data_IF_833911449312
#
_entry.id   IF_833911449312
#
_cell.length_a   1.000
_cell.length_b   1.000
_cell.length_c   1.000
_cell.angle_alpha   90.00
_cell.angle_beta   90.00
_cell.angle_gamma   90.00
#
_symmetry.space_group_name_H-M   'P 1'
#
loop_
_entity.id
_entity.type
_entity.pdbx_description
1 polymer ?
#
# COMPACT_ATOMS: atom_id res chain seq x y z
N UNK A 1 -15.09 -41.86 -18.29
CA UNK A 1 -16.01 -40.98 -17.73
C UNK A 1 -15.25 -40.69 -16.34
N UNK A 2 -14.51 -40.16 -16.31
CA UNK A 2 -14.32 -40.09 -14.67
C UNK A 2 -14.41 -38.46 -14.09
N UNK A 3 -15.64 -38.75 -13.47
CA UNK A 3 -16.04 -37.10 -12.82
C UNK A 3 -14.90 -37.14 -11.67
N UNK A 4 -14.27 -35.73 -11.56
CA UNK A 4 -13.85 -35.32 -11.05
C UNK A 4 -14.43 -34.37 -9.78
N UNK A 5 -14.79 -34.86 -9.23
CA UNK A 5 -15.44 -34.28 -8.07
C UNK A 5 -15.29 -32.85 -8.18
N UNK A 6 -16.09 -31.49 -7.61
CA UNK A 6 -15.44 -30.45 -6.99
C UNK A 6 -14.80 -30.09 -5.67
N UNK A 7 -13.40 -29.95 -5.95
CA UNK A 7 -12.33 -30.08 -4.99
C UNK A 7 -12.25 -28.10 -5.15
N UNK A 8 -13.61 -27.54 -4.10
CA UNK A 8 -12.87 -25.95 -3.80
C UNK A 8 -11.69 -25.96 -2.78
N UNK A 9 -10.42 -26.62 -3.56
CA UNK A 9 -9.70 -25.80 -2.68
C UNK A 9 -9.18 -24.77 -2.65
N UNK A 10 -9.88 -24.13 -0.70
CA UNK A 10 -9.27 -23.12 -0.42
C UNK A 10 -7.80 -23.39 -0.50
N UNK A 11 -7.24 -22.49 -1.07
CA UNK A 11 -5.61 -22.00 -1.10
C UNK A 11 -5.37 -21.13 0.09
N UNK A 12 -4.55 -21.62 0.99
CA UNK A 12 -4.49 -20.74 2.29
C UNK A 12 -3.35 -19.66 1.42
N UNK A 13 -3.25 -18.56 1.46
CA UNK A 13 -2.00 -17.44 1.70
C UNK A 13 -1.35 -17.71 2.23
N UNK A 14 0.46 -17.92 1.75
CA UNK A 14 1.61 -18.37 2.95
C UNK A 14 2.04 -17.14 2.34
N UNK A 15 2.51 -16.40 3.26
CA UNK A 15 3.31 -15.51 3.48
C UNK A 15 4.75 -15.48 3.29
N UNK A 16 5.56 -14.45 3.00
CA UNK A 16 6.69 -14.60 2.75
C UNK A 16 7.63 -15.25 3.89
N UNK A 17 6.57 -14.69 5.51
CA UNK A 17 7.22 -14.62 6.76
C UNK A 17 7.19 -15.91 7.18
N UNK A 18 6.31 -16.68 6.90
CA UNK A 18 5.94 -18.16 7.00
C UNK A 18 7.08 -18.89 6.28
N UNK A 19 7.00 -18.71 4.81
CA UNK A 19 8.66 -19.42 4.21
C UNK A 19 9.59 -19.14 4.83
N UNK A 20 9.95 -18.41 5.31
CA UNK A 20 11.22 -18.17 6.33
C UNK A 20 12.53 -17.35 5.13
N UNK A 21 11.82 -16.54 3.73
CA UNK A 21 11.78 -15.49 3.25
C UNK A 21 12.45 -14.30 3.54
N UNK A 22 12.11 -13.95 4.62
CA UNK A 22 12.46 -12.18 4.91
C UNK A 22 10.75 -11.91 5.58
N UNK A 23 10.37 -10.62 5.09
CA UNK A 23 9.43 -10.04 6.03
C UNK A 23 8.64 -9.34 4.95
N UNK A 24 7.27 -9.27 5.12
CA UNK A 24 6.13 -8.99 4.22
C UNK A 24 5.58 -7.16 4.50
N UNK A 25 5.80 -7.16 6.05
CA UNK A 25 5.11 -5.79 6.78
C UNK A 25 6.15 -4.83 7.45
N UNK A 26 6.12 -3.71 6.96
CA UNK A 26 7.23 -2.66 7.25
C UNK A 26 6.20 -1.25 7.69
N UNK A 27 7.15 -1.00 8.83
CA UNK A 27 6.32 0.56 9.77
C UNK A 27 7.43 1.41 9.44
N UNK A 28 6.69 2.68 9.41
CA UNK A 28 7.10 4.01 9.80
C UNK A 28 8.37 3.91 10.99
N UNK A 29 9.36 4.64 11.42
CA UNK A 29 10.05 4.73 12.14
C UNK A 29 10.26 5.94 12.35
N UNK A 30 9.87 7.14 11.68
CA UNK A 30 9.83 8.60 11.88
C UNK A 30 8.28 8.99 12.34
N UNK A 31 8.02 9.43 13.55
CA UNK A 31 6.92 10.08 14.61
C UNK A 31 6.58 11.10 14.12
N UNK A 32 5.62 10.74 13.54
CA UNK A 32 4.27 12.03 12.90
C UNK A 32 3.09 11.69 13.42
N UNK A 33 2.33 12.75 14.41
CA UNK A 33 0.91 12.30 14.66
C UNK A 33 -0.29 13.32 13.82
N UNK A 34 -0.07 14.59 13.53
CA UNK A 34 -0.88 15.31 12.51
C UNK A 34 -1.78 14.66 11.09
N UNK A 35 -1.56 13.79 11.01
CA UNK A 35 -2.18 13.17 9.70
C UNK A 35 -2.47 11.28 10.29
N UNK A 36 -3.75 11.18 9.93
CA UNK A 36 -4.18 9.93 10.06
C UNK A 36 -2.84 8.60 9.76
N UNK A 37 -2.88 7.31 10.56
CA UNK A 37 -1.63 6.61 10.82
C UNK A 37 -3.00 5.38 9.46
N UNK A 38 -2.38 4.84 8.39
CA UNK A 38 -3.04 3.64 7.69
C UNK A 38 -2.78 2.69 7.19
N UNK A 39 -3.02 1.38 7.13
CA UNK A 39 -2.26 0.54 6.48
C UNK A 39 -2.66 0.87 5.19
N UNK A 40 -1.01 0.16 4.33
CA UNK A 40 -1.24 0.32 2.84
C UNK A 40 -0.57 -0.87 2.33
N UNK A 41 -0.47 -1.13 1.53
CA UNK A 41 -0.10 -2.29 0.23
C UNK A 41 0.78 -2.27 -0.56
N UNK A 42 2.10 -2.66 -1.11
CA UNK A 42 2.46 -1.95 -2.09
C UNK A 42 2.30 -3.46 -3.27
N UNK A 43 1.82 -2.89 -4.30
CA UNK A 43 1.54 -3.78 -5.71
C UNK A 43 2.51 -3.49 -6.34
N UNK A 44 3.26 -4.69 -7.58
CA UNK A 44 3.04 -4.35 -8.95
C UNK A 44 2.40 -3.74 -10.38
N UNK A 45 1.19 -3.91 -9.84
CA UNK A 45 0.35 -4.09 -10.59
C UNK A 45 -1.00 -2.90 -9.84
N UNK A 46 -1.50 -2.11 -10.02
CA UNK A 46 -2.73 -1.56 -9.39
C UNK A 46 -3.79 -2.15 -9.44
N UNK A 47 -4.58 -2.27 -8.49
CA UNK A 47 -5.99 -3.24 -8.89
C UNK A 47 -7.17 -2.59 -9.43
N UNK A 48 -7.75 -3.21 -10.49
CA UNK A 48 -9.17 -2.78 -10.92
C UNK A 48 -9.92 -3.76 -11.87
N UNK A 49 -10.34 -4.70 -10.49
CA UNK A 49 -10.80 -5.87 -11.20
C UNK A 49 -11.96 -6.00 -10.15
N UNK A 50 -12.49 -6.20 -9.98
CA UNK A 50 -13.81 -6.35 -8.35
C UNK A 50 -13.61 -7.73 -7.71
N UNK A 51 -13.16 -8.77 -8.60
CA UNK A 51 -12.71 -10.00 -7.56
C UNK A 51 -11.80 -9.86 -6.91
N UNK A 52 -10.63 -9.27 -7.50
CA UNK A 52 -9.09 -8.84 -7.34
C UNK A 52 -9.15 -8.49 -6.08
N UNK A 53 -10.14 -7.23 -6.21
CA UNK A 53 -10.41 -6.50 -5.01
C UNK A 53 -11.06 -6.97 -3.52
N UNK A 54 -11.61 -7.73 -3.72
CA UNK A 54 -12.95 -8.13 -3.02
C UNK A 54 -11.45 -9.43 -2.40
N UNK A 55 -11.10 -10.27 -3.07
CA UNK A 55 -10.23 -10.98 -2.45
C UNK A 55 -8.93 -10.45 -1.14
N UNK A 56 -8.23 -9.57 -1.81
CA UNK A 56 -7.09 -8.32 -1.30
C UNK A 56 -8.18 -7.98 -0.23
N UNK A 57 -9.19 -7.65 0.37
CA UNK A 57 -9.82 -6.79 1.40
C UNK A 57 -10.39 -8.22 2.24
N UNK A 58 -10.57 -9.43 1.37
CA UNK A 58 -10.87 -10.40 2.59
C UNK A 58 -9.23 -10.90 3.20
N UNK A 59 -8.13 -11.12 2.26
CA UNK A 59 -6.74 -11.26 2.99
C UNK A 59 -6.33 -10.42 3.57
N UNK A 60 -6.44 -9.24 3.20
CA UNK A 60 -5.80 -8.00 4.05
C UNK A 60 -6.58 -7.08 4.65
N UNK A 61 -6.54 -5.96 5.91
CA UNK A 61 -7.24 -4.72 6.61
C UNK A 61 -6.67 -3.80 5.87
N UNK A 62 -6.33 -3.49 4.44
CA UNK A 62 -5.57 -2.23 4.00
C UNK A 62 -6.61 -0.92 3.14
N UNK A 63 -6.42 -0.16 3.62
CA UNK A 63 -6.80 1.70 2.61
C UNK A 63 -6.53 1.85 1.59
N UNK A 64 -5.01 1.86 2.03
CA UNK A 64 -4.47 2.45 0.55
C UNK A 64 -3.38 1.55 -0.34
N UNK A 65 -3.60 1.65 -1.97
CA UNK A 65 -2.51 0.95 -2.12
C UNK A 65 -1.80 1.95 -2.90
N UNK A 66 0.02 0.99 -3.25
CA UNK A 66 1.24 1.97 -4.03
C UNK A 66 1.81 1.30 -4.24
N UNK A 67 2.98 1.53 -5.43
CA UNK A 67 3.79 0.86 -5.70
C UNK A 67 5.05 0.33 -5.34
N UNK A 68 5.58 1.13 -4.25
CA UNK A 68 6.74 1.51 -3.95
C UNK A 68 7.17 1.21 -2.43
N UNK A 69 5.94 1.72 -1.73
CA UNK A 69 6.10 1.91 -0.20
C UNK A 69 7.06 0.71 0.77
N UNK A 70 6.90 -0.58 0.33
CA UNK A 70 7.25 -1.63 1.19
C UNK A 70 8.73 -1.11 1.02
N UNK A 71 9.27 -1.25 -0.52
CA UNK A 71 10.42 -0.72 -0.74
C UNK A 71 11.26 -0.38 -0.15
N UNK A 72 10.97 1.60 -0.24
CA UNK A 72 11.17 2.30 0.61
C UNK A 72 11.63 2.32 1.98
N UNK A 73 10.21 1.48 2.80
CA UNK A 73 10.62 1.31 3.94
C UNK A 73 11.66 0.72 4.22
N UNK A 74 12.03 -0.62 3.06
CA UNK A 74 12.95 -1.62 3.46
C UNK A 74 13.88 -1.37 3.40
N UNK A 75 14.63 -0.69 2.49
CA UNK A 75 15.74 0.50 2.42
C UNK A 75 16.06 1.16 3.50
N UNK A 76 15.06 1.79 4.08
CA UNK A 76 14.94 3.27 4.95
C UNK A 76 15.62 1.94 6.53
N UNK A 77 15.09 0.82 6.47
CA UNK A 77 15.17 -0.04 7.59
C UNK A 77 16.59 -0.65 7.42
N UNK A 78 16.68 -1.56 6.26
CA UNK A 78 18.20 -1.70 5.36
C UNK A 78 19.53 -0.81 6.15
N UNK A 79 19.55 0.71 6.16
CA UNK A 79 20.38 1.71 6.09
C UNK A 79 20.23 2.46 7.62
N UNK A 80 19.40 2.07 8.51
CA UNK A 80 18.90 2.39 9.81
C UNK A 80 18.51 3.53 9.97
N UNK A 81 18.19 4.57 8.48
CA UNK A 81 17.28 5.49 8.34
C UNK A 81 16.13 5.94 8.77
N UNK A 82 15.53 6.97 9.79
CA UNK A 82 14.58 7.72 10.03
C UNK A 82 13.66 7.84 8.99
N UNK A 83 12.40 7.13 8.38
CA UNK A 83 11.89 7.48 7.77
C UNK A 83 10.20 7.57 7.80
N UNK A 84 9.29 8.12 6.90
CA UNK A 84 8.53 9.05 7.31
C UNK A 84 7.97 8.91 5.71
N UNK A 85 6.11 8.42 5.16
CA UNK A 85 5.43 8.16 4.19
C UNK A 85 4.38 8.71 4.08
N UNK A 86 4.03 9.69 3.40
CA UNK A 86 3.17 10.52 3.20
C UNK A 86 2.74 10.82 1.76
N UNK A 87 1.31 10.14 1.62
CA UNK A 87 0.31 9.70 0.35
C UNK A 87 -1.15 10.99 0.05
N UNK A 88 -0.74 11.29 -0.49
CA UNK A 88 -1.78 12.23 -0.98
C UNK A 88 -2.87 11.23 -1.95
N UNK A 89 -4.44 10.74 -1.84
CA UNK A 89 -5.27 10.04 -2.73
C UNK A 89 -5.35 10.62 -4.05
N UNK A 90 -4.98 9.91 -4.58
CA UNK A 90 -5.23 10.27 -6.50
C UNK A 90 -6.59 9.81 -7.27
N UNK A 91 -7.14 9.07 -6.52
CA UNK A 91 -8.09 7.55 -6.67
C UNK A 91 -8.16 6.94 -5.84
N UNK A 92 -10.02 6.69 -6.28
CA UNK A 92 -10.67 5.23 -5.23
C UNK A 92 -9.93 3.95 -6.74
N UNK A 93 -10.02 2.72 -5.34
CA UNK A 93 -9.42 1.49 -6.51
C UNK A 93 -11.00 1.33 -6.94
N UNK A 94 -11.36 1.05 -7.86
CA UNK A 94 -12.29 0.73 -8.48
C UNK A 94 -12.43 0.22 -9.97
N UNK A 95 -13.28 -0.57 -10.18
CA UNK A 95 -13.09 -1.52 -11.81
C UNK A 95 -12.40 -0.19 -12.61
N UNK A 96 -11.85 -0.33 -13.16
CA UNK A 96 -11.35 0.47 -13.99
C UNK A 96 -11.72 1.96 -14.90
N UNK A 97 -11.73 2.52 -13.48
CA UNK A 97 -12.15 4.48 -14.84
C UNK A 97 -11.11 5.64 -14.40
N UNK A 98 -9.92 5.55 -15.26
CA UNK A 98 -8.71 6.21 -15.25
C UNK A 98 -9.15 7.75 -15.51
N UNK A 99 -10.29 7.98 -16.02
CA UNK A 99 -10.57 9.41 -16.00
C UNK A 99 -11.16 9.81 -14.54
N UNK A 100 -11.55 9.26 -13.69
CA UNK A 100 -11.53 9.66 -12.12
C UNK A 100 -10.28 9.81 -11.73
N UNK A 101 -8.94 9.76 -12.49
CA UNK A 101 -7.98 10.45 -11.25
C UNK A 101 -7.52 11.93 -11.26
N UNK A 102 -7.53 11.93 -9.97
CA UNK A 102 -6.95 13.69 -9.72
C UNK A 102 -5.43 13.25 -9.42
N UNK A 103 -4.58 12.93 -10.71
CA UNK A 103 -3.46 13.25 -10.37
C UNK A 103 -2.41 14.83 -9.50
N UNK A 104 -2.92 15.48 -10.48
CA UNK A 104 -3.00 16.85 -10.58
C UNK A 104 -3.10 17.67 -9.15
N UNK A 105 -4.10 16.82 -8.57
CA UNK A 105 -4.91 17.74 -7.28
C UNK A 105 -3.52 16.91 -6.27
N UNK A 106 -3.95 15.62 -6.60
CA UNK A 106 -3.10 14.86 -5.20
C UNK A 106 -1.64 14.97 -4.91
N UNK A 107 -1.01 15.61 -6.08
CA UNK A 107 0.63 16.30 -6.27
C UNK A 107 0.44 17.70 -6.03
N UNK A 108 -0.88 18.27 -6.06
CA UNK A 108 -0.27 19.56 -5.53
C UNK A 108 -0.73 19.69 -3.90
N UNK A 109 -1.39 18.58 -3.22
CA UNK A 109 -1.62 18.52 -1.85
C UNK A 109 -0.13 18.35 -1.33
N UNK A 110 -0.45 16.77 -1.94
CA UNK A 110 1.12 16.41 -1.33
C UNK A 110 2.73 17.75 -1.23
N UNK A 111 2.44 18.41 -2.42
CA UNK A 111 3.19 18.99 -2.19
C UNK A 111 3.44 20.52 -1.18
N UNK A 112 1.91 20.85 -1.37
CA UNK A 112 1.39 21.99 -0.42
C UNK A 112 2.05 21.46 1.21
N UNK A 113 1.23 20.06 1.17
CA UNK A 113 1.82 19.53 2.73
C UNK A 113 3.09 19.75 2.97
N UNK A 114 4.04 18.97 2.00
CA UNK A 114 5.46 19.07 2.11
C UNK A 114 6.31 20.54 2.40
N UNK A 115 6.00 21.40 1.43
CA UNK A 115 6.76 22.38 1.67
C UNK A 115 6.23 23.09 2.89
N UNK A 116 4.86 22.91 3.48
CA UNK A 116 4.92 23.69 4.82
C UNK A 116 5.32 22.79 6.12
N UNK A 117 5.57 21.47 5.91
CA UNK A 117 6.35 20.50 6.90
C UNK A 117 7.52 20.80 7.13
N UNK A 118 8.21 21.30 6.19
CA UNK A 118 10.11 21.34 6.15
C UNK A 118 10.00 22.69 6.14
N UNK A 119 9.17 23.90 6.23
CA UNK A 119 9.58 25.53 6.68
C UNK A 119 8.66 25.46 7.91
N UNK A 120 7.83 24.43 8.51
CA UNK A 120 7.36 24.77 10.02
C UNK A 120 7.87 23.55 10.83
N UNK A 121 8.53 22.79 10.56
CA UNK A 121 8.94 21.96 11.49
C UNK A 121 9.88 21.78 11.64
N UNK A 122 11.27 22.67 11.20
CA UNK A 122 12.53 22.42 11.57
C UNK A 122 13.73 21.45 11.10
N UNK A 123 12.98 20.64 9.86
CA UNK A 123 13.62 19.64 9.34
C UNK A 123 14.85 20.39 8.58
#
# INVERSE_FOLDING_TARGET
>A
MIIISNLKQSFIFISIDDLGFGKSTYKANFEYTALPKVNSITVNKVHGNQQSILQLQNRLNVQTESMEGAAVFYACEQLNLPCLQIRAISNYVEPRAKENWQIGLAIKNLNHWLIDFITNNGL
#
